data_IF_808494856430
#
_entry.id   IF_808494856430
#
_cell.length_a   1.000
_cell.length_b   1.000
_cell.length_c   1.000
_cell.angle_alpha   90.00
_cell.angle_beta   90.00
_cell.angle_gamma   90.00
#
_symmetry.space_group_name_H-M   'P 1'
#
loop_
_entity.id
_entity.type
_entity.pdbx_description
1 polymer ?
#
# COMPACT_ATOMS: atom_id res chain seq x y z
N UNK A 1 12.48 -9.95 21.12
CA UNK A 1 12.22 -10.83 19.90
C UNK A 1 11.17 -11.18 19.88
N UNK A 2 10.68 -10.81 18.65
CA UNK A 2 8.67 -11.78 18.06
C UNK A 2 9.16 -12.45 17.89
N UNK A 3 8.10 -13.70 18.80
CA UNK A 3 8.05 -15.13 18.81
C UNK A 3 7.37 -15.49 17.66
N UNK A 4 7.83 -14.90 15.64
CA UNK A 4 7.27 -15.41 14.52
C UNK A 4 6.59 -16.95 15.34
N UNK A 5 4.95 -17.16 14.85
CA UNK A 5 4.67 -18.60 14.78
C UNK A 5 4.78 -19.63 13.50
N UNK A 6 5.12 -18.62 12.84
CA UNK A 6 5.33 -19.03 11.08
C UNK A 6 6.76 -18.46 10.37
N UNK A 7 7.14 -19.21 9.25
CA UNK A 7 8.37 -18.54 8.56
C UNK A 7 8.08 -17.71 7.65
N UNK A 8 8.80 -16.56 7.78
CA UNK A 8 8.94 -15.45 7.07
C UNK A 8 9.83 -15.78 5.59
N UNK A 9 8.79 -15.35 4.55
CA UNK A 9 9.36 -15.10 2.94
C UNK A 9 11.10 -14.63 2.80
N UNK A 10 11.47 -15.39 2.64
CA UNK A 10 13.03 -15.09 2.18
C UNK A 10 12.87 -13.68 1.81
N UNK A 11 13.48 -12.87 1.96
CA UNK A 11 13.66 -11.11 1.36
C UNK A 11 12.35 -10.11 1.77
N UNK A 12 11.49 -10.82 2.45
CA UNK A 12 10.50 -9.84 3.33
C UNK A 12 10.87 -9.48 4.71
N UNK A 13 10.43 -7.64 4.64
CA UNK A 13 11.05 -7.16 5.30
C UNK A 13 10.11 -6.51 6.58
N UNK A 14 10.32 -6.34 7.40
CA UNK A 14 9.23 -5.87 8.42
C UNK A 14 8.86 -4.44 8.49
N UNK A 15 9.83 -3.64 8.45
CA UNK A 15 9.33 -2.52 7.94
C UNK A 15 8.26 -2.02 6.33
N UNK A 16 8.06 -3.31 5.45
CA UNK A 16 7.54 -3.09 4.55
C UNK A 16 6.23 -3.96 4.85
N UNK A 17 6.11 -4.31 5.68
CA UNK A 17 5.13 -5.32 6.06
C UNK A 17 4.87 -6.40 5.92
N UNK A 18 6.31 -7.13 5.95
CA UNK A 18 6.14 -8.37 5.60
C UNK A 18 6.35 -8.84 4.08
N UNK A 19 6.38 -7.38 3.22
CA UNK A 19 6.47 -7.64 1.89
C UNK A 19 7.93 -7.55 0.98
N UNK A 20 8.49 -8.00 0.13
CA UNK A 20 10.05 -8.20 -0.12
C UNK A 20 10.03 -6.66 -1.60
N UNK A 21 10.50 -5.67 -0.65
CA UNK A 21 10.96 -4.34 -1.30
C UNK A 21 11.91 -4.60 -2.59
N UNK A 22 12.75 -5.84 -2.50
CA UNK A 22 13.38 -5.96 -3.65
C UNK A 22 13.21 -6.78 -4.47
N UNK A 23 12.30 -7.69 -4.22
CA UNK A 23 10.86 -8.39 -4.84
C UNK A 23 11.21 -7.67 -6.79
N UNK A 24 10.51 -8.86 -7.72
CA UNK A 24 10.62 -8.81 -9.52
C UNK A 24 9.74 -7.46 -9.12
N UNK A 25 9.91 -6.00 -9.84
CA UNK A 25 9.05 -4.85 -10.19
C UNK A 25 7.65 -5.06 -11.11
N UNK A 26 7.02 -4.51 -10.59
CA UNK A 26 5.59 -5.52 -11.20
C UNK A 26 5.11 -3.65 -11.99
N UNK A 27 4.47 -4.12 -13.15
CA UNK A 27 4.46 -3.08 -14.34
C UNK A 27 3.35 -2.13 -13.49
N UNK A 28 3.30 -1.04 -13.50
CA UNK A 28 2.42 0.03 -13.32
C UNK A 28 0.67 -0.47 -13.78
N UNK A 29 -0.24 -0.40 -13.05
CA UNK A 29 -1.18 -1.29 -13.47
C UNK A 29 -1.82 -0.28 -14.29
N UNK A 30 -2.93 -0.84 -15.51
CA UNK A 30 -3.58 0.13 -16.58
C UNK A 30 -4.66 0.48 -15.69
N UNK A 31 -5.17 1.80 -16.09
CA UNK A 31 -5.79 2.59 -15.81
C UNK A 31 -6.11 3.55 -14.31
N UNK A 32 -5.08 3.60 -13.93
CA UNK A 32 -4.44 3.95 -12.75
C UNK A 32 -4.92 3.43 -11.27
N UNK A 33 -5.08 2.02 -11.46
CA UNK A 33 -6.11 1.09 -10.57
C UNK A 33 -4.86 0.94 -9.72
N UNK A 34 -5.37 1.06 -8.21
CA UNK A 34 -4.92 0.44 -7.09
C UNK A 34 -5.84 -0.28 -5.87
N UNK A 35 -5.56 -1.93 -5.52
CA UNK A 35 -6.81 -2.47 -5.09
C UNK A 35 -6.62 -3.18 -3.58
N UNK A 36 -7.29 -2.95 -2.80
CA UNK A 36 -6.73 -3.46 -1.44
C UNK A 36 -8.47 -4.27 -0.95
N UNK A 37 -7.76 -4.84 0.13
CA UNK A 37 -9.33 -5.74 0.82
C UNK A 37 -10.60 -4.76 1.28
N UNK A 38 -10.05 -3.75 1.25
CA UNK A 38 -11.29 -2.35 1.71
C UNK A 38 -10.37 -1.85 3.18
N UNK A 39 -10.63 -0.64 3.40
CA UNK A 39 -10.73 0.14 4.58
C UNK A 39 -11.29 -0.31 5.29
N UNK A 40 -11.61 -1.39 6.44
CA UNK A 40 -12.75 -1.96 7.53
C UNK A 40 -12.48 -0.85 8.56
N UNK A 41 -11.83 -0.23 9.27
CA UNK A 41 -11.84 0.56 10.44
C UNK A 41 -11.53 2.19 10.10
N UNK A 42 -12.34 2.99 10.68
CA UNK A 42 -11.81 4.63 10.88
C UNK A 42 -10.22 4.57 10.99
N UNK A 43 -9.22 6.18 10.43
CA UNK A 43 -8.36 5.96 10.32
C UNK A 43 -7.32 6.37 9.40
N UNK A 44 -6.22 7.25 9.56
CA UNK A 44 -5.54 7.97 8.55
C UNK A 44 -4.81 6.34 7.41
N UNK A 45 -4.68 7.13 5.90
CA UNK A 45 -4.31 6.03 4.81
C UNK A 45 -3.28 6.94 3.83
N UNK A 46 -2.17 6.60 3.43
CA UNK A 46 -1.48 7.06 2.64
C UNK A 46 -0.89 6.06 1.45
N UNK A 47 -0.59 6.82 0.67
CA UNK A 47 -0.04 5.56 -0.36
C UNK A 47 0.92 6.88 -1.01
N UNK A 48 2.71 6.22 -0.98
CA UNK A 48 3.43 7.09 -1.65
C UNK A 48 4.11 6.58 -3.30
N UNK A 49 4.68 7.13 -4.06
CA UNK A 49 5.85 6.59 -5.20
C UNK A 49 6.87 7.05 -4.47
N UNK A 50 7.78 6.22 -3.87
CA UNK A 50 9.23 7.16 -3.53
C UNK A 50 9.29 8.43 -2.31
N UNK A 51 9.25 9.14 -2.40
CA UNK A 51 9.23 10.23 -1.91
C UNK A 51 7.91 11.11 -2.03
N UNK A 52 6.94 10.73 -3.29
CA UNK A 52 5.68 11.37 -3.44
C UNK A 52 4.41 10.97 -2.63
N UNK A 53 3.95 11.88 -2.33
CA UNK A 53 2.82 10.88 -1.82
C UNK A 53 1.36 11.32 -2.81
N UNK A 54 0.62 10.42 -2.81
CA UNK A 54 -0.04 10.40 -4.46
C UNK A 54 -1.54 9.72 -4.13
N UNK A 55 -1.69 9.87 -2.61
CA UNK A 55 -3.16 9.28 -2.03
C UNK A 55 -2.93 9.57 -0.50
N UNK A 56 -4.17 10.41 -0.14
CA UNK A 56 -4.03 10.25 1.38
C UNK A 56 -5.64 10.80 2.09
N UNK A 57 -6.06 10.22 3.06
CA UNK A 57 -6.78 10.65 3.85
C UNK A 57 -6.65 10.93 5.58
N UNK A 58 -7.69 11.23 6.41
CA UNK A 58 -7.58 11.42 7.74
C UNK A 58 -8.12 10.25 8.04
N UNK A 59 -9.79 10.10 7.27
CA UNK A 59 -10.05 8.36 7.48
C UNK A 59 -10.66 8.36 6.17
N UNK A 60 -10.04 6.97 5.74
CA UNK A 60 -10.31 6.60 4.75
C UNK A 60 -11.34 5.23 4.33
N UNK A 61 -11.96 4.60 5.79
CA UNK A 61 -12.89 3.90 5.82
C UNK A 61 -14.20 4.92 5.11
N UNK A 62 -13.88 6.15 5.59
CA UNK A 62 -15.13 7.28 4.69
C UNK A 62 -14.94 7.45 3.90
N UNK A 63 -13.92 8.11 3.27
CA UNK A 63 -13.14 8.85 2.05
C UNK A 63 -13.24 7.53 0.89
N UNK A 64 -12.89 6.66 1.19
CA UNK A 64 -12.43 5.41 0.13
C UNK A 64 -13.57 4.21 0.74
N UNK A 65 -14.89 4.17 0.66
CA UNK A 65 -15.20 2.90 1.14
C UNK A 65 -15.49 1.86 0.41
N UNK A 66 -14.89 1.52 -0.66
CA UNK A 66 -14.65 0.89 -1.99
C UNK A 66 -13.11 -0.26 -1.84
N UNK A 67 -13.09 -1.00 -2.33
CA UNK A 67 -11.86 -1.32 -2.50
C UNK A 67 -10.89 -0.99 -3.39
N UNK A 68 -11.51 -0.19 -4.52
CA UNK A 68 -10.60 0.24 -6.04
C UNK A 68 -10.42 1.61 -5.74
N UNK A 69 -9.04 1.78 -6.32
CA UNK A 69 -8.94 3.43 -5.87
C UNK A 69 -8.35 3.53 -7.09
N UNK A 70 -8.48 5.04 -7.61
CA UNK A 70 -7.14 5.88 -8.43
C UNK A 70 -5.84 6.53 -8.07
N UNK A 71 -4.62 6.10 -8.56
CA UNK A 71 -3.63 6.85 -7.79
C UNK A 71 -3.07 7.54 -9.17
N UNK A 72 -2.43 8.81 -9.02
CA UNK A 72 -1.73 9.37 -9.73
C UNK A 72 -0.10 8.52 -10.07
N UNK A 73 -0.01 7.99 -11.12
CA UNK A 73 1.58 6.88 -10.72
C UNK A 73 2.43 7.60 -12.17
N UNK A 74 1.79 9.19 -12.49
CA UNK A 74 2.65 10.10 -13.12
C UNK A 74 4.41 10.07 -12.76
N UNK A 75 4.49 9.84 -10.96
CA UNK A 75 5.77 10.18 -10.51
C UNK A 75 6.71 9.79 -10.93
N UNK A 76 5.75 8.21 -11.02
CA UNK A 76 7.16 6.91 -11.58
C UNK A 76 7.90 7.08 -12.84
N UNK A 77 9.40 7.25 -12.43
CA UNK A 77 9.82 7.18 -13.67
C UNK A 77 10.82 6.25 -13.67
N UNK A 78 10.73 5.44 -14.36
CA UNK A 78 11.51 3.99 -14.61
C UNK A 78 10.95 2.79 -13.79
N UNK A 79 11.74 2.92 -12.12
CA UNK A 79 11.33 2.30 -11.23
C UNK A 79 10.96 2.86 -9.99
N UNK A 80 9.86 2.15 -9.33
CA UNK A 80 9.49 3.14 -8.12
C UNK A 80 9.08 2.30 -7.15
N UNK A 81 8.93 2.47 -5.88
CA UNK A 81 8.16 1.37 -5.13
C UNK A 81 6.95 2.54 -4.49
N UNK A 82 5.95 1.50 -4.35
CA UNK A 82 4.59 2.22 -3.96
C UNK A 82 4.94 1.77 -2.52
N UNK A 83 4.41 3.06 -1.71
CA UNK A 83 3.93 2.36 -0.50
C UNK A 83 2.43 2.55 0.29
N UNK A 84 2.08 1.39 0.63
CA UNK A 84 0.83 2.17 0.98
C UNK A 84 0.87 1.81 2.30
N UNK A 85 0.24 2.77 3.52
CA UNK A 85 0.09 2.84 4.49
C UNK A 85 -1.34 2.73 5.14
N UNK A 86 -1.47 2.22 5.89
CA UNK A 86 -2.88 2.46 6.97
C UNK A 86 -3.25 2.07 8.57
N UNK A 87 -3.82 3.36 8.96
CA UNK A 87 -3.47 2.94 10.84
C UNK A 87 -4.63 3.03 11.02
N UNK A 88 -5.46 1.80 11.04
CA UNK A 88 -6.89 0.91 11.41
C UNK A 88 -7.11 1.46 12.97
N UNK A 89 -8.03 2.51 13.24
CA UNK A 89 -8.43 2.93 14.85
C UNK A 89 -9.68 1.94 15.03
N UNK A 90 -9.55 0.81 16.56
CA UNK A 90 -10.52 0.23 16.69
C UNK A 90 -10.99 0.63 18.08
N UNK A 91 -11.91 0.62 18.47
CA UNK A 91 -12.38 0.93 20.01
C UNK A 91 -13.31 -0.56 20.57
N UNK A 92 -12.38 -1.17 21.48
CA UNK A 92 -12.66 -2.22 22.13
C UNK A 92 -12.46 -2.40 23.68
N UNK A 93 -13.02 -3.04 24.34
CA UNK A 93 -13.13 -3.27 25.88
C UNK A 93 -12.43 -2.20 26.32
N UNK A 94 -13.08 -0.62 26.22
CA UNK A 94 -13.04 0.44 26.45
C UNK A 94 -11.61 0.81 26.23
N UNK A 95 -11.19 0.58 25.48
CA UNK A 95 -9.55 1.47 25.25
C UNK A 95 -9.71 1.25 23.12
N UNK A 96 -8.96 2.59 23.08
CA UNK A 96 -8.12 2.69 21.62
C UNK A 96 -7.38 1.46 21.09
N UNK A 97 -7.02 0.42 20.15
CA UNK A 97 -6.11 -0.28 19.89
C UNK A 97 -5.75 0.57 18.06
N UNK A 98 -4.35 0.42 17.83
CA UNK A 98 -4.36 0.50 16.80
C UNK A 98 -3.81 -0.46 15.64
N UNK A 99 -4.29 -0.80 14.36
CA UNK A 99 -3.74 -1.34 13.60
C UNK A 99 -3.22 -1.05 12.60
N UNK A 100 -1.70 -1.38 12.35
CA UNK A 100 -0.84 -0.70 10.99
C UNK A 100 -0.80 -1.35 10.07
N UNK A 101 -1.14 -1.40 8.78
CA UNK A 101 -1.16 -1.62 7.49
C UNK A 101 -0.05 -1.15 7.06
N UNK A 102 1.01 -2.03 6.30
CA UNK A 102 1.34 -1.48 5.39
C UNK A 102 2.09 -2.67 4.49
N UNK A 103 2.45 -2.10 3.04
CA UNK A 103 2.76 -2.88 2.07
C UNK A 103 3.50 -2.12 1.04
N UNK A 104 5.00 -2.39 0.99
CA UNK A 104 6.06 -1.98 -0.49
C UNK A 104 5.90 -2.42 -1.61
N UNK A 105 5.62 -2.30 -2.65
CA UNK A 105 5.42 -3.15 -3.90
C UNK A 105 6.64 -2.23 -4.90
N UNK A 106 7.66 -2.77 -5.47
CA UNK A 106 8.67 -2.22 -6.27
C UNK A 106 7.89 -2.00 -7.81
N UNK A 107 7.27 -1.50 -8.86
CA UNK A 107 7.10 -0.86 -9.43
C UNK A 107 7.95 -0.73 -10.84
N UNK A 108 7.61 -0.96 -11.85
CA UNK A 108 8.13 -0.70 -13.34
C UNK A 108 7.05 -0.14 -13.98
N UNK A 109 7.53 1.32 -14.36
CA UNK A 109 6.98 2.15 -15.67
C UNK A 109 7.59 1.33 -17.08
N UNK A 110 6.96 0.39 -17.16
CA UNK A 110 7.00 -0.60 -18.46
C UNK A 110 6.38 0.40 -19.76
N UNK A 111 6.80 0.42 -21.03
CA UNK A 111 6.35 1.10 -22.05
C UNK A 111 5.07 1.06 -22.16
N UNK A 112 4.27 1.89 -22.09
CA UNK A 112 2.64 1.83 -22.68
C UNK A 112 2.81 0.54 -24.00
N UNK A 113 2.31 -0.40 -24.06
CA UNK A 113 2.14 -0.81 -24.88
C UNK A 113 1.18 0.40 -25.76
N UNK A 114 1.60 0.70 -26.48
CA UNK A 114 1.27 1.68 -27.82
C UNK A 114 -0.01 0.50 -28.17
N UNK A 115 -1.17 0.51 -27.93
CA UNK A 115 -2.24 -0.47 -28.39
C UNK A 115 -2.71 0.82 -29.40
N UNK A 116 -2.73 1.03 -30.82
CA UNK A 116 -3.56 2.04 -31.74
C UNK A 116 -4.75 1.08 -32.28
#
# INVERSE_FOLDING_TARGET
MDNAKYDVTSGADFFCGFTDPKGTPQPIPAGNAMRSTGYTHDGPCEVWLDDTMVLEGDNCHEKFPGKDYTVDYSSCKGTCTLRWYWLGVRFLKNAYSWQVYKAYIPLTAGSRSLRD
#
